data_IF_637613707024
#
_entry.id   IF_637613707024
#
_cell.length_a   1.000
_cell.length_b   1.000
_cell.length_c   1.000
_cell.angle_alpha   90.00
_cell.angle_beta   90.00
_cell.angle_gamma   90.00
#
_symmetry.space_group_name_H-M   'P 1'
#
loop_
_entity.id
_entity.type
_entity.pdbx_description
1 polymer ?
#
# COMPACT_ATOMS: atom_id res chain seq x y z
N UNK A 1 -8.04 -14.06 -19.09
CA UNK A 1 -7.26 -12.81 -18.88
C UNK A 1 -8.52 -11.52 -18.92
N UNK A 2 -8.58 -11.33 -17.44
CA UNK A 2 -9.77 -10.52 -17.89
C UNK A 2 -9.66 -8.97 -17.26
N UNK A 3 -8.85 -8.65 -18.15
CA UNK A 3 -8.83 -6.85 -18.25
C UNK A 3 -9.79 -6.57 -17.32
N UNK A 4 -10.13 -6.09 -15.85
CA UNK A 4 -11.28 -5.06 -15.24
C UNK A 4 -10.75 -3.99 -15.71
N UNK A 5 -11.24 -3.59 -17.02
CA UNK A 5 -11.05 -2.01 -17.25
C UNK A 5 -11.84 -1.26 -16.00
N UNK A 6 -10.65 -0.41 -14.99
CA UNK A 6 -11.51 -0.07 -14.31
C UNK A 6 -11.82 1.18 -14.89
N UNK A 7 -13.10 1.61 -15.01
CA UNK A 7 -13.87 2.94 -15.12
C UNK A 7 -13.18 4.04 -14.84
N UNK A 8 -11.84 4.80 -14.92
CA UNK A 8 -10.88 5.74 -14.33
C UNK A 8 -11.39 6.92 -14.21
N UNK A 9 -12.49 7.03 -14.76
CA UNK A 9 -13.52 8.30 -14.75
C UNK A 9 -13.44 9.20 -13.21
N UNK A 10 -13.16 8.51 -12.15
CA UNK A 10 -13.12 8.71 -10.58
C UNK A 10 -11.98 8.26 -10.12
N UNK A 11 -11.09 9.62 -8.96
CA UNK A 11 -10.08 8.70 -8.67
C UNK A 11 -9.69 7.96 -7.67
N UNK A 12 -9.18 6.87 -7.44
CA UNK A 12 -8.58 5.62 -6.71
C UNK A 12 -8.47 6.70 -5.62
N UNK A 13 -8.94 5.96 -4.02
CA UNK A 13 -8.68 6.30 -3.03
C UNK A 13 -7.80 5.25 -2.12
N UNK A 14 -7.11 5.13 -1.46
CA UNK A 14 -5.97 4.21 -0.62
C UNK A 14 -5.97 5.26 0.79
N UNK A 15 -6.08 4.72 1.68
CA UNK A 15 -5.86 4.58 3.36
C UNK A 15 -4.83 3.77 3.61
N UNK A 16 -3.47 4.29 3.89
CA UNK A 16 -2.81 3.22 4.55
C UNK A 16 -3.00 3.10 6.19
N UNK A 17 -2.84 2.55 7.01
CA UNK A 17 -2.58 2.12 8.67
C UNK A 17 -1.65 1.50 8.85
N UNK A 18 -0.37 1.71 10.12
CA UNK A 18 0.56 1.93 10.21
C UNK A 18 0.73 1.94 11.76
N UNK A 19 1.85 1.98 12.22
CA UNK A 19 2.62 2.75 13.05
C UNK A 19 3.69 3.79 13.06
N UNK A 20 3.92 4.19 14.19
CA UNK A 20 5.09 5.45 13.26
C UNK A 20 6.56 4.75 13.71
N UNK A 21 7.27 4.64 12.57
CA UNK A 21 8.53 4.14 12.44
C UNK A 21 8.32 3.07 11.63
N UNK A 22 6.91 2.22 10.73
CA UNK A 22 7.00 0.71 10.35
C UNK A 22 7.02 1.72 8.41
N UNK A 23 6.98 3.31 7.86
CA UNK A 23 6.85 3.12 7.05
C UNK A 23 5.74 3.42 6.27
N UNK A 24 4.57 3.60 6.45
CA UNK A 24 3.28 3.12 5.99
C UNK A 24 3.16 5.15 5.00
N UNK A 25 3.71 6.02 6.18
CA UNK A 25 3.93 7.45 5.77
C UNK A 25 4.56 7.46 4.24
N UNK A 26 5.69 7.09 4.46
CA UNK A 26 7.12 6.33 3.16
C UNK A 26 6.35 5.45 2.26
N UNK A 27 5.62 5.08 2.40
CA UNK A 27 5.04 4.11 1.31
C UNK A 27 3.85 4.59 0.48
N UNK A 28 2.88 5.39 0.96
CA UNK A 28 2.13 6.11 0.71
C UNK A 28 2.73 7.50 0.07
N UNK A 29 3.49 8.14 0.41
CA UNK A 29 4.48 9.06 -0.56
C UNK A 29 5.32 8.49 -1.47
N UNK A 30 5.54 7.40 -1.22
CA UNK A 30 6.86 6.76 -2.91
C UNK A 30 5.82 6.31 -3.71
N UNK A 31 4.33 5.93 -3.66
CA UNK A 31 3.55 5.09 -4.39
C UNK A 31 2.71 6.46 -4.83
N UNK A 32 2.28 7.45 -4.39
CA UNK A 32 1.89 9.08 -4.98
C UNK A 32 3.33 9.41 -5.94
N UNK A 33 4.90 9.33 -5.87
CA UNK A 33 5.71 9.50 -6.32
C UNK A 33 5.53 8.79 -7.74
N UNK A 34 5.63 7.39 -7.67
CA UNK A 34 6.09 6.47 -8.58
C UNK A 34 4.35 6.42 -9.94
N UNK A 35 3.28 6.76 -9.39
CA UNK A 35 2.05 7.02 -10.17
C UNK A 35 2.41 8.34 -10.62
N UNK A 36 2.99 9.17 -10.23
CA UNK A 36 3.23 10.81 -10.86
C UNK A 36 4.27 10.17 -11.89
N UNK A 37 4.99 9.70 -12.26
CA UNK A 37 5.78 9.44 -13.17
C UNK A 37 5.15 8.55 -14.12
N UNK A 38 4.72 7.72 -14.02
CA UNK A 38 3.93 7.47 -15.00
C UNK A 38 2.61 8.12 -15.72
N UNK A 39 2.52 9.62 -15.20
CA UNK A 39 1.73 10.85 -15.67
C UNK A 39 0.21 10.53 -15.10
N UNK A 40 0.21 10.17 -14.13
CA UNK A 40 -1.27 10.26 -13.46
C UNK A 40 -1.18 11.56 -12.21
N UNK A 41 -2.41 11.61 -12.11
CA UNK A 41 -2.75 13.23 -11.19
C UNK A 41 -2.62 12.42 -9.50
N UNK A 42 -1.78 12.62 -9.10
CA UNK A 42 -1.71 11.95 -7.68
C UNK A 42 -2.27 13.34 -6.27
N UNK A 43 -2.59 12.55 -5.27
CA UNK A 43 -2.15 13.45 -3.84
C UNK A 43 -1.78 12.15 -3.08
N UNK A 44 -0.39 12.62 -2.76
CA UNK A 44 -0.18 11.70 -1.15
C UNK A 44 0.06 12.41 0.00
N UNK A 45 -0.77 12.08 1.75
CA UNK A 45 -0.25 13.03 2.77
C UNK A 45 -0.50 12.29 3.63
N UNK A 46 0.32 12.07 4.71
CA UNK A 46 0.09 11.81 5.77
C UNK A 46 -1.36 12.26 6.89
N UNK A 47 -2.11 11.63 7.85
CA UNK A 47 -2.70 12.39 8.49
C UNK A 47 -1.94 12.79 10.05
N UNK A 48 -1.94 14.66 10.28
CA UNK A 48 -0.96 14.57 11.18
C UNK A 48 -2.08 14.79 12.63
N UNK A 49 -1.30 14.05 13.49
CA UNK A 49 -1.66 13.95 14.65
C UNK A 49 -0.49 14.09 15.39
N UNK A 50 -0.49 13.40 17.30
CA UNK A 50 1.02 13.47 18.02
C UNK A 50 1.54 12.39 17.39
N UNK A 51 2.55 12.25 16.90
CA UNK A 51 3.87 11.43 16.07
C UNK A 51 4.22 10.78 16.94
N UNK A 52 4.23 9.66 17.64
CA UNK A 52 5.21 9.25 18.49
C UNK A 52 5.45 7.23 17.87
N UNK A 53 6.78 7.68 18.53
CA UNK A 53 7.39 6.04 17.68
C UNK A 53 6.13 4.52 18.15
N UNK A 54 5.97 3.94 17.29
CA UNK A 54 5.01 2.71 17.77
C UNK A 54 3.40 3.24 17.77
N UNK A 55 3.08 4.68 18.14
CA UNK A 55 1.46 5.00 17.99
C UNK A 55 0.74 4.66 16.46
N UNK A 56 -0.52 4.49 16.29
CA UNK A 56 -1.67 4.42 15.16
C UNK A 56 -0.97 5.60 14.13
N UNK A 57 -0.76 5.24 13.07
CA UNK A 57 -0.56 6.52 11.88
C UNK A 57 -1.54 6.21 10.68
N UNK A 58 -2.06 7.04 9.92
CA UNK A 58 -2.62 7.33 8.99
C UNK A 58 -2.45 8.01 7.78
N UNK A 59 -1.61 7.15 6.55
CA UNK A 59 -1.55 8.17 5.35
C UNK A 59 -2.10 7.86 4.65
N UNK A 60 -2.42 8.36 3.61
CA UNK A 60 -3.56 8.93 2.04
C UNK A 60 -3.00 8.76 0.73
N UNK A 61 -3.39 8.21 -0.11
CA UNK A 61 -3.38 8.03 -1.62
C UNK A 61 -4.46 8.52 -2.09
N UNK A 62 -4.41 9.39 -3.45
CA UNK A 62 -5.83 9.83 -4.36
C UNK A 62 -4.99 10.21 -5.38
N UNK A 63 -5.42 9.03 -6.43
CA UNK A 63 -4.56 8.37 -7.93
C UNK A 63 -5.62 8.41 -8.50
N UNK A 64 -5.73 9.34 -10.10
CA UNK A 64 -6.48 9.42 -11.23
C UNK A 64 -5.62 9.82 -12.46
N UNK A 65 -5.96 9.25 -13.62
CA UNK A 65 -5.89 9.82 -14.88
C UNK A 65 -6.72 11.53 -15.18
N UNK A 66 -7.43 11.68 -14.62
CA UNK A 66 -7.55 13.19 -14.41
C UNK A 66 -7.19 13.91 -13.13
N UNK A 67 -7.31 15.46 -13.65
CA UNK A 67 -7.03 16.51 -12.61
C UNK A 67 -8.18 16.15 -11.42
N UNK A 68 -7.21 16.42 -10.13
CA UNK A 68 -7.66 15.78 -8.70
C UNK A 68 -7.94 17.53 -8.31
N UNK A 69 -9.40 17.53 -7.99
CA UNK A 69 -9.84 18.86 -7.82
C UNK A 69 -10.31 19.02 -6.06
N UNK A 70 -10.44 17.78 -5.71
CA UNK A 70 -10.92 17.35 -4.06
C UNK A 70 -9.54 17.51 -3.45
N UNK A 71 -9.65 18.28 -2.65
CA UNK A 71 -8.52 18.54 -1.39
C UNK A 71 -8.74 17.59 -0.05
N UNK A 72 -9.81 17.78 0.19
CA UNK A 72 -10.74 16.45 1.17
C UNK A 72 -9.96 15.47 1.87
N UNK A 73 -10.12 15.54 3.29
CA UNK A 73 -9.66 14.22 3.67
C UNK A 73 -10.11 13.09 3.00
N UNK A 74 -9.88 11.59 3.08
CA UNK A 74 -10.25 10.68 2.39
C UNK A 74 -11.00 9.90 3.29
N UNK A 75 -12.47 9.83 3.47
CA UNK A 75 -13.46 9.12 4.40
C UNK A 75 -13.84 8.15 4.11
N UNK A 76 -14.13 7.55 2.63
CA UNK A 76 -14.68 6.54 2.16
C UNK A 76 -14.03 5.56 1.27
N UNK A 77 -12.49 5.20 1.31
CA UNK A 77 -11.49 4.91 0.37
C UNK A 77 -11.94 3.65 -0.29
N UNK A 78 -11.45 3.64 -1.19
CA UNK A 78 -11.78 2.13 -2.42
C UNK A 78 -10.55 1.01 -1.71
N UNK A 79 -9.20 1.73 -1.03
CA UNK A 79 -8.51 0.85 -1.12
C UNK A 79 -7.81 0.69 0.71
N UNK A 80 -7.77 -0.25 1.46
CA UNK A 80 -7.24 0.04 2.71
C UNK A 80 -6.11 -1.06 2.71
N UNK A 81 -5.14 -0.20 3.38
CA UNK A 81 -3.33 -1.02 3.63
C UNK A 81 -2.92 -0.92 5.09
N UNK A 82 -3.38 -2.42 5.43
CA UNK A 82 -3.31 -2.63 7.09
C UNK A 82 -1.37 -2.80 7.17
N UNK A 83 0.15 -1.94 7.46
CA UNK A 83 0.96 -2.07 7.52
C UNK A 83 1.52 -2.95 8.55
N UNK A 84 0.10 -3.21 9.84
CA UNK A 84 0.45 -3.96 11.32
C UNK A 84 -1.22 -4.31 11.62
N UNK A 85 -0.83 -5.92 11.45
CA UNK A 85 -2.03 -6.38 11.44
C UNK A 85 -2.58 -6.49 13.00
N UNK A 86 -1.39 -5.95 13.93
CA UNK A 86 -1.88 -5.88 15.69
C UNK A 86 -3.00 -4.22 15.29
N UNK A 87 -2.92 -3.31 14.62
CA UNK A 87 -3.79 -2.48 14.61
C UNK A 87 -5.40 -3.12 14.44
N UNK A 88 -5.75 -3.89 13.50
CA UNK A 88 -7.00 -4.73 13.66
C UNK A 88 -7.97 -4.97 15.09
N UNK A 89 -7.20 -5.02 16.42
CA UNK A 89 -7.25 -5.05 17.76
C UNK A 89 -7.86 -3.30 18.16
N UNK A 90 -7.33 -2.58 17.56
CA UNK A 90 -7.46 -1.35 18.52
C UNK A 90 -7.91 -0.33 17.47
N UNK A 91 -8.18 -0.45 16.16
CA UNK A 91 -8.48 0.27 15.31
C UNK A 91 -9.97 0.02 14.44
N UNK A 92 -10.47 0.56 14.06
CA UNK A 92 -11.30 0.40 12.87
C UNK A 92 -10.96 0.61 11.31
N UNK A 93 -10.31 -0.64 10.79
CA UNK A 93 -9.86 -0.13 9.49
C UNK A 93 -10.43 0.03 8.41
N UNK A 94 -12.01 -0.49 8.97
CA UNK A 94 -12.32 -1.10 7.74
C UNK A 94 -13.76 0.35 7.63
N UNK A 95 -13.32 1.08 8.52
CA UNK A 95 -14.48 2.44 8.62
C UNK A 95 -14.33 3.23 7.32
N UNK A 96 -15.38 2.98 6.81
CA UNK A 96 -15.95 3.67 5.39
C UNK A 96 -15.33 3.18 3.92
N UNK A 97 -14.93 2.10 4.16
CA UNK A 97 -14.07 1.14 3.25
C UNK A 97 -15.21 0.77 2.33
N UNK A 98 -15.29 0.99 0.47
CA UNK A 98 -15.96 0.36 -0.22
C UNK A 98 -16.34 -0.56 0.01
N UNK A 99 -17.49 -1.02 -0.14
CA UNK A 99 -17.48 -2.87 -0.70
C UNK A 99 -16.61 -3.85 -2.08
N UNK A 100 -16.82 -2.66 -2.98
CA UNK A 100 -16.03 -3.09 -4.41
C UNK A 100 -14.98 -2.26 -4.24
N UNK A 101 -14.29 -2.44 -3.17
CA UNK A 101 -12.52 -2.13 -3.15
C UNK A 101 -12.43 -3.35 -2.49
N UNK A 102 -10.99 -2.92 -1.19
CA UNK A 102 -10.40 -4.24 -0.71
C UNK A 102 -9.47 -3.78 0.53
N UNK A 103 -9.15 -5.06 1.28
CA UNK A 103 -8.43 -4.61 2.07
C UNK A 103 -6.81 -5.17 1.52
N UNK A 104 -5.90 -4.86 2.40
CA UNK A 104 -4.19 -5.37 2.07
C UNK A 104 -4.02 -5.10 3.31
N UNK A 105 -3.62 -7.18 4.07
CA UNK A 105 -2.93 -6.69 5.65
C UNK A 105 -1.60 -7.37 5.20
N UNK A 106 -0.65 -6.91 5.52
CA UNK A 106 0.56 -7.85 6.41
C UNK A 106 0.22 -8.43 7.28
N UNK A 107 -0.04 -9.76 6.83
CA UNK A 107 0.30 -10.74 8.05
C UNK A 107 0.44 -12.04 7.07
N UNK A 108 1.53 -12.77 8.00
CA UNK A 108 1.57 -14.72 7.63
C UNK A 108 0.10 -15.51 8.02
N UNK A 109 -1.11 -14.63 8.64
CA UNK A 109 -2.18 -15.30 9.13
C UNK A 109 -2.75 -15.81 7.72
N UNK A 110 -3.93 -16.97 7.91
CA UNK A 110 -4.77 -17.02 6.27
C UNK A 110 -5.83 -16.00 6.73
N UNK A 111 -6.63 -15.80 5.35
CA UNK A 111 -8.08 -15.08 5.18
C UNK A 111 -8.94 -15.12 6.08
N UNK A 112 -9.31 -16.48 6.38
CA UNK A 112 -10.07 -16.93 7.78
C UNK A 112 -9.98 -17.00 9.09
N UNK A 113 -8.52 -16.16 8.98
CA UNK A 113 -7.87 -16.28 10.64
C UNK A 113 -8.11 -14.50 10.61
N UNK A 114 -8.25 -13.88 9.39
CA UNK A 114 -8.02 -12.06 9.31
C UNK A 114 -9.66 -11.45 9.43
N UNK A 115 -10.55 -12.71 8.54
CA UNK A 115 -11.88 -11.92 8.27
C UNK A 115 -12.48 -11.79 9.55
N UNK A 116 -12.91 -12.92 10.75
CA UNK A 116 -13.59 -12.71 12.22
C UNK A 116 -12.76 -11.11 12.83
N UNK A 117 -11.85 -10.32 12.35
CA UNK A 117 -11.27 -9.29 13.20
C UNK A 117 -11.85 -7.93 12.20
N UNK A 118 -12.37 -8.27 11.11
CA UNK A 118 -12.74 -7.21 10.50
C UNK A 118 -14.16 -6.69 10.47
N UNK A 119 -14.85 -6.94 11.71
CA UNK A 119 -15.61 -5.96 12.09
C UNK A 119 -17.13 -5.81 11.00
N UNK A 120 -17.35 -7.41 10.94
CA UNK A 120 -18.41 -7.59 9.47
C UNK A 120 -18.17 -7.04 8.35
N UNK A 121 -16.93 -6.48 7.97
CA UNK A 121 -16.66 -6.36 6.66
C UNK A 121 -16.72 -7.60 5.35
N UNK A 122 -17.58 -7.02 4.38
CA UNK A 122 -18.08 -8.55 3.26
C UNK A 122 -17.24 -8.37 2.20
N UNK A 123 -16.55 -7.41 2.09
CA UNK A 123 -15.51 -6.83 0.61
C UNK A 123 -14.55 -8.08 0.43
N UNK A 124 -13.65 -7.57 -0.61
CA UNK A 124 -12.42 -8.21 -1.35
C UNK A 124 -11.26 -7.85 0.46
N UNK A 125 -10.68 -9.40 1.29
CA UNK A 125 -9.94 -9.27 1.80
C UNK A 125 -8.49 -10.12 1.03
N UNK A 126 -7.31 -9.34 0.96
CA UNK A 126 -6.04 -9.87 0.66
C UNK A 126 -4.97 -9.86 1.92
N UNK A 127 -4.29 -10.99 1.81
CA UNK A 127 -2.97 -10.89 2.89
C UNK A 127 -1.72 -11.21 2.16
N UNK A 128 -0.37 -11.10 2.84
CA UNK A 128 0.71 -10.76 2.22
C UNK A 128 1.70 -10.77 3.49
N UNK A 129 2.38 -11.62 3.40
CA UNK A 129 3.36 -11.97 4.66
C UNK A 129 5.04 -10.80 4.70
N UNK A 130 4.47 -9.60 4.21
CA UNK A 130 5.67 -8.52 3.78
C UNK A 130 6.56 -8.41 5.24
N UNK A 131 6.51 -9.00 6.52
CA UNK A 131 7.26 -9.29 7.26
C UNK A 131 8.59 -10.33 6.79
N UNK A 132 7.96 -11.54 6.06
CA UNK A 132 8.78 -12.92 6.22
C UNK A 132 9.52 -12.32 4.61
N UNK A 133 8.83 -11.76 3.55
CA UNK A 133 9.43 -10.84 2.48
C UNK A 133 10.39 -9.99 2.87
N UNK A 134 10.18 -9.54 3.83
CA UNK A 134 11.28 -8.05 4.31
C UNK A 134 12.46 -8.65 4.85
N UNK A 135 12.56 -9.82 5.55
CA UNK A 135 13.81 -9.63 6.25
C UNK A 135 14.39 -11.23 5.45
N UNK A 136 13.70 -11.53 4.80
CA UNK A 136 14.59 -12.63 3.32
C UNK A 136 15.10 -12.04 2.72
N UNK A 137 14.81 -10.78 1.83
CA UNK A 137 15.52 -10.09 0.76
C UNK A 137 16.18 -8.90 1.24
N UNK A 138 15.69 -8.34 2.29
CA UNK A 138 16.77 -6.76 3.21
C UNK A 138 17.36 -7.17 4.46
N UNK A 139 17.22 -8.05 4.98
CA UNK A 139 18.04 -8.90 6.15
C UNK A 139 17.19 -8.25 7.27
N UNK A 140 16.16 -7.37 7.08
CA UNK A 140 15.29 -6.52 8.42
C UNK A 140 13.84 -5.84 7.95
N UNK A 141 13.15 -6.22 8.79
CA UNK A 141 11.55 -5.24 8.81
C UNK A 141 11.49 -4.20 8.17
N UNK A 142 11.38 -4.21 6.69
CA UNK A 142 11.09 -3.16 6.13
C UNK A 142 9.79 -3.31 5.06
N UNK A 143 8.46 -3.69 5.74
CA UNK A 143 7.29 -3.96 5.15
C UNK A 143 6.76 -2.91 4.16
N UNK A 144 6.97 -2.05 4.21
CA UNK A 144 6.40 -0.64 3.53
C UNK A 144 6.85 -1.57 1.47
N UNK A 145 7.57 -1.48 1.52
CA UNK A 145 8.41 -1.94 -0.11
C UNK A 145 7.18 -3.33 -0.64
N UNK A 146 6.93 -4.22 0.43
CA UNK A 146 6.25 -5.25 -0.35
C UNK A 146 4.64 -4.78 -0.15
N UNK A 147 4.15 -4.26 0.83
CA UNK A 147 2.81 -3.78 1.43
C UNK A 147 2.19 -2.70 -0.21
N UNK A 148 3.49 -1.68 -0.91
CA UNK A 148 3.44 -1.23 -2.04
C UNK A 148 2.93 -2.38 -3.26
N UNK A 149 3.98 -3.23 -3.56
CA UNK A 149 3.71 -4.25 -4.75
C UNK A 149 2.37 -4.33 -4.44
N UNK A 150 1.73 -5.46 -3.41
CA UNK A 150 0.58 -5.72 -2.92
C UNK A 150 -0.47 -4.90 -3.16
N UNK A 151 -0.67 -4.02 -2.60
CA UNK A 151 -1.58 -2.99 -3.25
C UNK A 151 -1.50 -2.35 -4.91
N UNK A 152 -0.89 -1.90 -5.30
CA UNK A 152 -0.71 -1.80 -6.96
C UNK A 152 -1.32 -3.51 -7.32
N UNK A 153 -1.04 -4.38 -6.99
CA UNK A 153 -1.16 -5.61 -7.71
C UNK A 153 -3.17 -5.51 -7.98
N UNK A 154 -3.56 -5.47 -6.54
CA UNK A 154 -4.59 -5.90 -6.00
C UNK A 154 -5.95 -4.30 -6.33
N UNK A 155 -5.07 -3.54 -6.10
CA UNK A 155 -6.32 -2.30 -7.07
C UNK A 155 -5.93 -2.22 -8.61
N UNK A 156 -4.73 -2.42 -9.13
CA UNK A 156 -4.41 -2.39 -10.33
C UNK A 156 -4.08 -0.78 -10.65
N UNK A 157 -4.05 0.10 -10.30
CA UNK A 157 -3.74 1.35 -10.82
C UNK A 157 -2.67 1.50 -11.63
N UNK A 158 -1.50 0.55 -11.93
CA UNK A 158 -0.55 0.77 -13.07
C UNK A 158 -0.39 -0.94 -13.66
N UNK A 159 0.29 -0.84 -14.36
CA UNK A 159 0.83 -2.06 -14.60
C UNK A 159 2.62 -2.83 -14.13
N UNK A 160 2.37 -4.03 -13.38
CA UNK A 160 3.48 -4.14 -13.08
C UNK A 160 4.72 -4.10 -13.50
N UNK A 161 5.07 -3.86 -14.64
CA UNK A 161 6.37 -3.90 -15.37
C UNK A 161 6.20 -2.09 -14.95
N UNK A 162 5.11 -1.39 -15.59
CA UNK A 162 5.94 -0.07 -15.21
C UNK A 162 6.04 0.23 -13.98
N UNK A 163 5.05 -0.42 -12.44
CA UNK A 163 5.76 -0.10 -11.30
C UNK A 163 7.29 -0.31 -11.01
N UNK A 164 7.60 -1.50 -11.29
CA UNK A 164 8.43 -1.92 -11.06
C UNK A 164 9.83 -0.84 -11.56
N UNK A 165 9.41 -0.61 -13.09
CA UNK A 165 10.31 0.31 -13.47
C UNK A 165 10.93 1.26 -13.01
N UNK A 166 9.60 2.35 -12.39
CA UNK A 166 9.17 3.35 -11.58
C UNK A 166 10.08 3.13 -10.16
N UNK A 167 9.80 2.23 -9.79
CA UNK A 167 10.39 2.06 -8.23
C UNK A 167 11.86 1.75 -8.43
N UNK A 168 12.29 0.72 -9.44
CA UNK A 168 13.80 0.60 -9.36
C UNK A 168 14.74 2.20 -10.13
N UNK A 169 13.85 3.25 -10.78
CA UNK A 169 14.70 4.39 -10.91
C UNK A 169 14.63 5.45 -9.55
N UNK A 170 13.53 5.24 -8.59
CA UNK A 170 13.02 6.09 -7.49
C UNK A 170 14.95 5.72 -6.63
N UNK A 171 14.70 3.66 -6.37
CA UNK A 171 15.57 3.54 -5.52
C UNK A 171 17.22 3.90 -6.22
N UNK A 172 17.19 3.79 -7.33
CA UNK A 172 18.54 4.42 -7.53
C UNK A 172 19.20 5.81 -7.60
N UNK A 173 17.45 6.63 -7.70
CA UNK A 173 18.18 7.58 -6.89
C UNK A 173 18.66 8.02 -5.76
N UNK A 174 17.64 7.19 -5.18
CA UNK A 174 17.46 7.23 -3.19
C UNK A 174 19.04 6.53 -2.35
N UNK A 175 19.64 5.42 -3.13
CA UNK A 175 20.10 4.83 -2.74
C UNK A 175 21.75 4.58 -3.92
N UNK A 176 21.52 5.56 -4.98
CA UNK A 176 22.64 5.66 -5.48
C UNK A 176 24.22 4.80 -5.08
N UNK A 177 24.51 4.96 -3.69
CA UNK A 177 25.83 4.81 -3.23
C UNK A 177 25.67 2.95 -2.23
N UNK A 178 24.34 2.50 -2.71
CA UNK A 178 24.45 1.13 -2.14
C UNK A 178 23.42 -0.02 -3.00
N UNK A 179 23.90 -0.17 -4.26
CA UNK A 179 23.57 -0.70 -5.26
C UNK A 179 22.69 -1.95 -4.81
N UNK A 180 22.77 -2.71 -3.85
CA UNK A 180 22.95 -4.11 -2.63
C UNK A 180 21.76 -4.03 -2.09
N UNK A 181 21.16 -2.52 -1.99
CA UNK A 181 19.90 -2.35 -0.95
C UNK A 181 18.60 -1.94 -2.28
N UNK A 182 19.08 -1.84 -3.33
CA UNK A 182 18.17 -1.85 -4.36
C UNK A 182 17.61 -2.96 -5.09
N UNK A 183 18.68 -4.37 -5.31
CA UNK A 183 17.72 -5.56 -5.50
C UNK A 183 17.37 -6.15 -4.49
N UNK A 184 18.06 -6.12 -3.40
CA UNK A 184 17.01 -6.35 -2.58
C UNK A 184 15.40 -6.01 -2.01
N UNK A 185 15.61 -4.53 -2.00
CA UNK A 185 14.26 -3.80 -2.18
C UNK A 185 13.36 -4.29 -3.88
N UNK A 186 14.16 -4.41 -5.11
CA UNK A 186 13.15 -5.23 -6.09
C UNK A 186 12.96 -6.48 -5.42
N UNK A 187 13.31 -7.25 -5.26
CA UNK A 187 13.00 -8.43 -5.03
C UNK A 187 12.46 -8.99 -3.94
N UNK A 188 12.03 -7.80 -2.89
CA UNK A 188 10.62 -7.51 -2.33
C UNK A 188 9.46 -7.26 -2.81
N UNK A 189 9.58 -6.37 -3.34
CA UNK A 189 8.13 -5.86 -4.77
C UNK A 189 8.13 -7.16 -5.48
N UNK A 190 8.95 -7.63 -6.23
CA UNK A 190 8.32 -9.18 -7.08
C UNK A 190 8.21 -10.23 -6.73
N UNK A 191 8.36 -10.42 -5.33
CA UNK A 191 7.94 -11.60 -4.40
C UNK A 191 6.81 -11.20 -3.76
N UNK A 192 6.32 -10.27 -3.42
CA UNK A 192 5.17 -9.71 -3.19
C UNK A 192 4.05 -9.58 -3.84
N UNK A 193 4.19 -9.26 -5.33
CA UNK A 193 3.45 -9.36 -6.59
C UNK A 193 2.97 -11.14 -6.97
N UNK A 194 4.10 -11.89 -6.06
CA UNK A 194 3.59 -13.41 -6.72
C UNK A 194 3.04 -14.12 -5.38
N UNK A 195 3.08 -13.60 -4.23
CA UNK A 195 2.40 -13.87 -2.53
C UNK A 195 1.40 -13.46 -1.95
N UNK A 196 0.90 -12.20 -2.54
CA UNK A 196 -0.45 -11.41 -2.03
C UNK A 196 -1.67 -12.77 -2.94
N UNK A 197 -2.40 -12.88 -1.97
CA UNK A 197 -3.61 -13.84 -2.29
C UNK A 197 -4.76 -13.04 -1.61
#
# INVERSE_FOLDING_TARGET
>A
MIRRSFNMSKAVEIRWHGRGGQGAKTAALLLADVAFNTGMYVQGFPEYGPERMGAPITAYNRISEKEIRNHSNIYNPDYVVVVDETLLHSVDVTSGLNKDGGIVINTAKSKEEIIPLLKGYEGAVYTVDAHTISMETLGKYFPNSPMLAAIVKVSGIMSKQDFLEQMRGSYQHKFAKKPEVIDGNMAALERAFEEVH
#
